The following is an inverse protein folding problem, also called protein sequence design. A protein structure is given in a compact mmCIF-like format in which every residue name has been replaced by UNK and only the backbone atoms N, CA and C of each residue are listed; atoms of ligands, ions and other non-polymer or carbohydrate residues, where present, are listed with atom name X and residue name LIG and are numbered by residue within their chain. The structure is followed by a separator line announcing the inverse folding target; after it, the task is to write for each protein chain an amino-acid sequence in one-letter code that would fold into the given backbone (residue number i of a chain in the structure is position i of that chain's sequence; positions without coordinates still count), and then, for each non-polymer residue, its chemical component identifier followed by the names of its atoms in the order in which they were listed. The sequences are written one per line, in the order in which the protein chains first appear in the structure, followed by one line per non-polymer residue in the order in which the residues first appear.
data_IF_869947977201
#
_entry.id   IF_869947977201
#
_cell.length_a   1.000
_cell.length_b   1.000
_cell.length_c   1.000
_cell.angle_alpha   90.00
_cell.angle_beta   90.00
_cell.angle_gamma   90.00
#
_symmetry.space_group_name_H-M   'P 1'
#
loop_
_entity.id
_entity.type
_entity.pdbx_description
1 polymer ?
#
# COMPACT_ATOMS: atom_id res chain seq x y z
N UNK A 1 -6.57 -27.46 21.59
CA UNK A 1 -6.45 -28.40 20.42
C UNK A 1 -5.30 -27.86 19.24
N UNK A 2 -4.00 -28.76 18.82
CA UNK A 2 -3.32 -28.06 18.35
C UNK A 2 -4.00 -28.21 16.59
N UNK A 3 -4.54 -27.37 16.46
CA UNK A 3 -4.78 -27.29 14.79
C UNK A 3 -3.86 -27.65 13.68
N UNK A 4 -4.41 -28.52 12.84
CA UNK A 4 -3.37 -29.52 12.06
C UNK A 4 -2.87 -28.06 11.23
N UNK A 5 -1.85 -27.83 10.92
CA UNK A 5 -0.77 -26.78 10.04
C UNK A 5 -1.53 -26.88 8.72
N UNK A 6 -2.21 -26.10 8.35
CA UNK A 6 -2.63 -26.10 6.62
C UNK A 6 -1.46 -26.41 6.18
N UNK A 7 -1.32 -26.71 4.79
CA UNK A 7 -0.26 -26.79 3.98
C UNK A 7 0.48 -25.34 3.20
N UNK A 8 1.14 -24.66 4.24
CA UNK A 8 1.30 -23.26 3.84
C UNK A 8 2.61 -23.34 2.42
N UNK A 9 2.11 -22.44 1.31
CA UNK A 9 2.83 -22.69 -0.11
C UNK A 9 4.00 -21.81 0.22
N UNK A 10 4.73 -21.76 -0.61
CA UNK A 10 5.81 -20.81 -0.91
C UNK A 10 5.17 -19.15 -1.56
N UNK A 11 6.17 -18.23 -1.61
CA UNK A 11 5.67 -17.07 -2.57
C UNK A 11 5.87 -17.62 -4.05
N UNK A 12 6.76 -18.12 -4.31
CA UNK A 12 7.21 -19.03 -5.67
C UNK A 12 5.99 -19.68 -6.16
N UNK A 13 5.59 -20.71 -5.42
CA UNK A 13 4.36 -21.56 -5.93
C UNK A 13 3.24 -20.84 -5.78
N UNK A 14 2.89 -19.36 -5.11
CA UNK A 14 2.17 -18.85 -5.27
C UNK A 14 1.79 -18.05 -6.37
N UNK A 15 3.43 -17.79 -6.96
CA UNK A 15 3.09 -16.47 -8.43
C UNK A 15 2.65 -17.55 -9.27
N UNK A 16 3.43 -18.71 -9.76
CA UNK A 16 3.04 -20.10 -10.29
C UNK A 16 1.88 -20.02 -10.28
N UNK A 17 1.20 -20.43 -9.44
CA UNK A 17 -0.52 -20.11 -9.00
C UNK A 17 -1.69 -19.61 -9.89
N UNK A 18 -0.72 -18.46 -9.74
CA UNK A 18 -1.51 -17.11 -10.23
C UNK A 18 -2.45 -17.12 -11.28
N UNK A 19 -3.64 -16.75 -11.62
CA UNK A 19 -4.64 -17.23 -12.27
C UNK A 19 -4.13 -16.15 -14.26
N UNK A 20 -4.16 -16.91 -14.98
CA UNK A 20 -3.93 -15.63 -16.16
C UNK A 20 -4.69 -14.82 -16.53
N UNK A 21 -6.34 -15.06 -15.76
CA UNK A 21 -7.09 -14.37 -15.75
C UNK A 21 -8.58 -14.74 -14.78
N UNK A 22 -8.20 -13.39 -13.83
CA UNK A 22 -9.33 -13.31 -12.57
C UNK A 22 -9.89 -12.24 -12.57
N UNK A 23 -11.36 -12.25 -11.96
CA UNK A 23 -12.26 -11.07 -11.88
C UNK A 23 -12.24 -10.70 -10.66
N UNK A 24 -11.26 -10.82 -9.88
CA UNK A 24 -10.54 -10.56 -8.05
C UNK A 24 -8.64 -10.97 -8.18
N UNK A 25 -8.71 -10.01 -7.20
CA UNK A 25 -6.91 -10.12 -7.13
C UNK A 25 -6.77 -10.79 -5.93
N UNK A 26 -5.10 -11.28 -5.88
CA UNK A 26 -4.62 -12.38 -5.05
C UNK A 26 -3.60 -11.59 -4.35
N UNK A 27 -3.84 -12.20 -2.76
CA UNK A 27 -2.28 -11.83 -2.05
C UNK A 27 -1.72 -13.17 -1.26
N UNK A 28 -0.59 -13.06 -0.99
CA UNK A 28 -0.06 -14.15 -0.14
C UNK A 28 0.00 -14.01 0.94
N UNK A 29 -0.84 -14.16 2.36
CA UNK A 29 -0.66 -13.84 3.73
C UNK A 29 -0.13 -14.91 4.37
N UNK A 30 1.35 -15.00 4.94
CA UNK A 30 1.77 -16.42 5.44
C UNK A 30 2.14 -17.53 4.52
N UNK A 31 2.02 -17.73 3.41
CA UNK A 31 1.94 -18.82 2.95
C UNK A 31 0.54 -19.43 2.86
N UNK A 32 -0.95 -18.49 3.19
CA UNK A 32 -2.26 -18.52 2.42
C UNK A 32 -2.62 -17.76 1.83
N UNK A 33 -3.10 -18.37 0.70
CA UNK A 33 -3.80 -17.48 -0.63
C UNK A 33 -5.11 -16.66 0.23
N UNK A 34 -5.14 -15.21 -0.40
CA UNK A 34 -6.05 -14.72 -0.20
C UNK A 34 -6.66 -14.32 -0.84
N UNK A 35 -7.96 -13.88 -1.23
CA UNK A 35 -8.67 -13.44 -2.42
C UNK A 35 -9.23 -12.28 -1.76
N UNK A 36 -8.79 -11.29 -2.86
CA UNK A 36 -9.15 -9.93 -2.76
C UNK A 36 -10.63 -9.41 -3.79
N UNK A 37 -11.75 -9.19 -2.98
CA UNK A 37 -12.91 -8.80 -3.23
C UNK A 37 -12.79 -7.74 -4.59
N UNK A 38 -13.29 -7.61 -5.77
CA UNK A 38 -13.20 -6.23 -6.18
C UNK A 38 -13.58 -5.26 -5.36
N UNK A 39 -12.58 -3.56 -5.17
CA UNK A 39 -12.89 -2.95 -4.69
C UNK A 39 -14.29 -2.36 -5.13
N UNK A 40 -15.15 -1.72 -4.10
CA UNK A 40 -16.38 -1.01 -4.07
C UNK A 40 -16.22 0.13 -4.81
N UNK A 41 -16.77 0.92 -5.80
CA UNK A 41 -16.82 2.05 -6.20
C UNK A 41 -15.99 3.36 -5.82
N UNK A 42 -16.63 3.57 -4.04
CA UNK A 42 -15.92 4.59 -3.73
C UNK A 42 -14.24 4.06 -3.45
N UNK A 43 -13.99 3.22 -3.14
CA UNK A 43 -12.51 2.49 -3.01
C UNK A 43 -11.81 3.28 -3.66
N UNK A 44 -12.43 2.47 -4.62
CA UNK A 44 -11.66 2.20 -6.51
C UNK A 44 -11.59 3.83 -7.00
N UNK A 45 -12.62 4.68 -6.74
CA UNK A 45 -12.66 6.18 -7.04
C UNK A 45 -11.41 6.51 -6.34
N UNK A 46 -11.40 6.50 -5.23
CA UNK A 46 -10.54 6.99 -4.29
C UNK A 46 -8.71 6.63 -4.75
N UNK A 47 -8.58 5.30 -4.77
CA UNK A 47 -7.44 5.02 -5.01
C UNK A 47 -6.84 5.52 -6.23
N UNK A 48 -7.71 5.52 -7.07
CA UNK A 48 -7.49 6.13 -8.90
C UNK A 48 -7.27 7.34 -8.74
N UNK A 49 -7.64 7.85 -7.63
CA UNK A 49 -8.04 10.10 -7.07
C UNK A 49 -6.49 10.21 -6.80
N UNK A 50 -6.11 9.32 -5.93
CA UNK A 50 -4.91 9.74 -4.98
C UNK A 50 -4.14 9.24 -6.28
N UNK A 51 -4.03 7.74 -6.65
CA UNK A 51 -2.71 7.55 -7.87
C UNK A 51 -2.51 8.69 -8.76
N UNK A 52 -3.68 9.73 -9.58
CA UNK A 52 -3.65 10.95 -10.60
C UNK A 52 -3.09 11.91 -9.64
N UNK A 53 -3.06 12.23 -8.44
CA UNK A 53 -2.40 13.55 -8.33
C UNK A 53 -0.95 12.92 -7.76
N UNK A 54 -0.50 12.31 -7.08
CA UNK A 54 0.49 11.70 -6.76
C UNK A 54 1.28 11.80 -8.53
N UNK A 55 0.92 11.19 -9.34
CA UNK A 55 1.34 10.72 -10.47
C UNK A 55 1.68 12.15 -11.53
N UNK A 56 0.65 13.57 -10.76
CA UNK A 56 1.07 14.86 -11.60
C UNK A 56 1.82 15.49 -10.60
N UNK A 57 1.96 15.37 -9.04
CA UNK A 57 3.31 15.93 -8.41
C UNK A 57 4.10 15.24 -9.12
N UNK A 58 4.70 13.69 -9.25
CA UNK A 58 5.73 13.28 -9.90
C UNK A 58 6.07 13.95 -11.13
N UNK A 59 5.17 14.16 -12.34
CA UNK A 59 5.93 14.78 -13.29
C UNK A 59 6.06 15.85 -12.99
N UNK A 60 5.25 16.98 -12.07
CA UNK A 60 5.59 18.42 -12.21
C UNK A 60 6.81 18.69 -11.30
N UNK A 61 7.60 17.66 -10.54
CA UNK A 61 8.72 17.77 -9.56
C UNK A 61 10.01 17.05 -10.88
N UNK A 62 9.93 16.39 -11.81
CA UNK A 62 10.36 15.74 -13.10
C UNK A 62 11.27 14.94 -12.10
N UNK A 63 10.83 13.86 -11.48
CA UNK A 63 11.06 12.80 -10.71
C UNK A 63 10.93 11.88 -11.50
N UNK A 64 11.76 10.80 -11.30
CA UNK A 64 12.49 9.44 -12.13
C UNK A 64 11.47 8.29 -11.88
N UNK A 65 10.03 9.09 -11.03
CA UNK A 65 9.07 7.64 -10.38
C UNK A 65 8.01 7.37 -11.30
N UNK A 66 7.74 5.99 -11.33
CA UNK A 66 6.60 6.09 -11.88
C UNK A 66 5.21 5.12 -11.32
N UNK A 67 3.85 4.79 -11.62
CA UNK A 67 3.26 4.00 -10.50
C UNK A 67 2.69 3.01 -12.21
N UNK A 68 2.43 1.91 -11.30
CA UNK A 68 2.78 0.50 -12.28
C UNK A 68 0.95 0.78 -12.16
N UNK A 69 0.60 -0.19 -13.15
CA UNK A 69 -0.96 -0.51 -13.03
C UNK A 69 -0.81 -1.43 -11.86
N UNK A 70 -0.37 -2.19 -12.00
CA UNK A 70 -0.15 -3.49 -10.59
C UNK A 70 0.80 -4.22 -10.46
N UNK A 71 1.16 -4.53 -9.27
CA UNK A 71 2.51 -5.34 -8.84
C UNK A 71 2.25 -5.96 -8.51
N UNK A 72 3.50 -6.89 -7.65
CA UNK A 72 3.00 -7.90 -6.05
C UNK A 72 4.38 -7.14 -5.24
N UNK A 73 4.50 -6.95 -4.40
CA UNK A 73 5.33 -6.31 -3.05
C UNK A 73 5.57 -8.36 -2.44
N UNK A 74 6.66 -8.77 -2.50
CA UNK A 74 7.22 -9.64 -1.63
C UNK A 74 7.86 -8.83 -0.50
N UNK A 75 7.40 -9.88 0.72
CA UNK A 75 7.65 -9.43 2.13
C UNK A 75 9.15 -9.94 2.22
N UNK A 76 9.91 -9.46 3.12
CA UNK A 76 11.18 -9.56 3.59
C UNK A 76 11.41 -11.11 3.82
N UNK A 77 10.42 -11.55 4.82
CA UNK A 77 10.52 -13.12 5.00
C UNK A 77 10.12 -14.21 3.91
N UNK A 78 9.58 -13.35 2.72
CA UNK A 78 9.23 -14.15 1.98
C UNK A 78 8.03 -15.25 1.65
N UNK A 79 7.26 -15.11 2.84
CA UNK A 79 6.16 -15.96 2.86
C UNK A 79 4.92 -15.30 2.42
N UNK A 80 4.93 -13.58 2.34
CA UNK A 80 3.77 -12.97 1.88
C UNK A 80 4.00 -12.39 0.71
N UNK A 81 2.90 -11.87 0.18
CA UNK A 81 2.93 -10.92 -1.66
C UNK A 81 1.71 -9.89 -1.18
N UNK A 82 1.55 -9.10 -1.54
CA UNK A 82 0.71 -7.94 -1.12
C UNK A 82 0.42 -7.10 -2.37
N UNK A 83 -0.49 -7.03 -2.86
CA UNK A 83 -1.08 -5.71 -4.22
C UNK A 83 -1.31 -4.37 -3.91
N UNK A 84 -0.25 -3.75 -3.61
CA UNK A 84 -0.99 -1.99 -3.35
C UNK A 84 -2.34 -1.41 -3.75
N UNK A 85 -2.82 -0.65 -3.16
CA UNK A 85 -3.91 0.40 -4.20
C UNK A 85 -3.04 0.84 -4.46
N UNK A 86 -2.44 1.58 -4.44
CA UNK A 86 -1.29 2.45 -5.26
C UNK A 86 0.60 2.11 -4.75
N UNK A 87 1.04 2.10 -5.23
CA UNK A 87 2.98 2.31 -5.41
C UNK A 87 3.51 3.09 -6.34
N UNK A 88 4.43 3.55 -5.68
CA UNK A 88 5.52 4.65 -6.62
C UNK A 88 6.54 3.98 -6.61
N UNK A 89 7.55 3.54 -7.69
CA UNK A 89 8.76 2.87 -7.66
C UNK A 89 9.49 3.70 -8.78
N UNK A 90 10.64 3.61 -8.46
CA UNK A 90 11.85 4.29 -8.38
C UNK A 90 12.53 3.38 -10.08
N UNK A 91 12.22 3.99 -10.77
CA UNK A 91 12.43 4.09 -12.18
C UNK A 91 14.18 3.50 -12.37
N UNK A 92 14.79 4.27 -11.83
CA UNK A 92 16.43 4.04 -11.84
C UNK A 92 16.78 2.49 -11.46
N UNK A 93 15.89 1.86 -10.30
CA UNK A 93 16.16 1.16 -9.04
C UNK A 93 15.30 -0.21 -9.50
N UNK A 94 14.90 -0.09 -10.48
CA UNK A 94 14.21 -0.91 -11.33
C UNK A 94 15.43 -2.07 -12.25
N UNK A 95 16.40 -1.65 -12.28
CA UNK A 95 18.00 -2.36 -12.49
C UNK A 95 17.72 -3.74 -11.99
N UNK A 96 17.88 -3.43 -10.44
CA UNK A 96 18.71 -4.27 -9.31
C UNK A 96 17.06 -5.34 -9.09
N UNK A 97 15.92 -4.98 -9.46
CA UNK A 97 14.67 -6.15 -9.17
C UNK A 97 14.64 -7.08 -10.38
N UNK A 98 15.05 -8.52 -9.43
CA UNK A 98 15.21 -9.64 -10.47
C UNK A 98 13.99 -10.08 -11.35
N UNK A 99 12.82 -9.76 -10.58
CA UNK A 99 11.50 -10.15 -11.14
C UNK A 99 10.80 -9.10 -11.62
N UNK A 100 11.00 -7.95 -11.84
CA UNK A 100 10.62 -7.01 -12.51
C UNK A 100 9.73 -7.15 -14.23
N UNK A 101 10.65 -7.25 -14.79
CA UNK A 101 10.56 -7.52 -16.10
C UNK A 101 9.70 -9.00 -16.51
N UNK A 102 9.35 -9.88 -15.59
CA UNK A 102 9.05 -11.11 -16.00
C UNK A 102 7.79 -11.15 -15.48
N UNK A 103 7.46 -10.80 -14.28
CA UNK A 103 6.25 -10.61 -13.59
C UNK A 103 5.53 -9.59 -12.72
N UNK A 104 6.32 -8.54 -12.93
CA UNK A 104 5.97 -7.29 -11.96
C UNK A 104 5.71 -7.35 -10.40
N UNK A 105 7.01 -8.05 -9.97
CA UNK A 105 6.91 -8.32 -8.65
C UNK A 105 8.14 -7.32 -7.92
N UNK A 106 7.74 -6.50 -7.17
CA UNK A 106 8.75 -6.03 -6.13
C UNK A 106 9.75 -6.67 -4.62
N UNK A 107 10.82 -6.96 -4.93
CA UNK A 107 11.39 -7.30 -4.17
C UNK A 107 11.91 -6.79 -3.05
N UNK A 108 12.64 -5.28 -3.07
CA UNK A 108 13.57 -4.70 -2.73
C UNK A 108 13.07 -3.18 -1.93
N UNK A 109 12.74 -2.89 -1.13
CA UNK A 109 12.17 -1.48 0.22
C UNK A 109 13.08 -0.26 -0.82
N UNK A 110 13.72 -0.35 -1.22
CA UNK A 110 14.97 0.68 -2.29
C UNK A 110 13.79 1.27 -3.58
N UNK A 111 12.92 0.41 -4.10
CA UNK A 111 12.62 0.20 -5.32
C UNK A 111 11.29 0.91 -5.27
N UNK A 112 11.07 0.94 -3.75
CA UNK A 112 9.46 2.08 -3.58
C UNK A 112 9.75 2.79 -2.96
N UNK A 113 8.79 3.71 -3.11
CA UNK A 113 9.10 5.23 -2.89
C UNK A 113 7.76 5.64 -1.89
N UNK A 114 6.68 5.02 -2.37
CA UNK A 114 5.68 5.36 -1.30
C UNK A 114 4.42 4.09 -2.18
N UNK A 115 4.12 3.37 -1.06
CA UNK A 115 2.88 2.60 -0.45
C UNK A 115 1.82 3.15 -0.41
N UNK A 116 0.89 2.92 -1.05
CA UNK A 116 -0.39 3.53 -0.38
C UNK A 116 -1.79 2.58 -0.36
N UNK A 117 -2.39 2.33 1.09
CA UNK A 117 -3.30 1.28 0.95
C UNK A 117 -4.88 2.00 1.86
N UNK A 118 -6.04 2.39 1.17
CA UNK A 118 -6.90 2.86 1.26
C UNK A 118 -7.62 1.29 2.38
N UNK A 119 -7.88 2.28 3.23
CA UNK A 119 -8.66 1.27 4.22
C UNK A 119 -10.14 0.63 3.67
N UNK A 120 -10.16 -0.26 4.21
CA UNK A 120 -11.84 -1.25 4.12
C UNK A 120 -12.26 -2.39 5.11
N UNK A 121 -12.62 -3.24 5.05
CA UNK A 121 -13.45 -4.16 5.91
C UNK A 121 -12.56 -4.61 6.84
N UNK A 122 -11.43 -5.17 6.13
CA UNK A 122 -10.20 -5.71 6.84
C UNK A 122 -9.00 -5.07 7.15
N UNK A 123 -9.62 -3.80 7.80
CA UNK A 123 -8.36 -2.63 8.05
C UNK A 123 -7.57 -2.91 9.34
N UNK A 124 -7.25 -4.06 10.06
CA UNK A 124 -6.48 -4.65 10.31
C UNK A 124 -5.35 -5.08 9.75
N UNK A 125 -5.48 -5.65 8.85
CA UNK A 125 -4.29 -5.44 7.78
C UNK A 125 -3.25 -4.51 7.45
N UNK A 126 -3.56 -3.46 6.76
CA UNK A 126 -3.20 -2.14 7.11
C UNK A 126 -2.87 -1.24 7.77
N UNK A 127 -3.00 -1.77 9.51
CA UNK A 127 -2.41 -0.90 10.82
C UNK A 127 -1.72 -1.42 11.83
N UNK A 128 -2.01 -3.27 10.80
CA UNK A 128 -0.66 -3.96 11.51
C UNK A 128 0.32 -4.63 10.74
N UNK A 129 -0.50 -5.93 9.94
CA UNK A 129 0.00 -6.51 8.94
C UNK A 129 1.41 -5.87 7.97
N UNK A 130 0.43 -5.22 7.14
CA UNK A 130 0.85 -4.42 6.17
C UNK A 130 2.19 -3.47 6.87
N UNK A 131 1.57 -2.65 7.49
CA UNK A 131 2.57 -1.47 8.19
C UNK A 131 4.19 -2.17 8.95
N UNK A 132 3.95 -3.69 9.61
CA UNK A 132 5.14 -3.88 10.13
C UNK A 132 6.15 -4.69 8.60
N UNK A 133 4.88 -5.41 7.78
CA UNK A 133 5.99 -6.04 6.75
C UNK A 133 6.70 -4.81 5.49
N UNK A 134 6.20 -4.02 5.38
CA UNK A 134 6.12 -2.60 4.62
C UNK A 134 7.60 -2.21 5.65
N UNK A 135 7.19 -2.06 6.82
CA UNK A 135 8.53 -1.35 7.87
C UNK A 135 9.91 -2.29 7.82
N UNK A 136 9.36 -3.55 7.88
CA UNK A 136 10.44 -4.44 7.73
C UNK A 136 11.38 -4.34 6.76
N UNK A 137 10.59 -4.36 5.37
CA UNK A 137 11.00 -4.27 3.67
C UNK A 137 12.25 -2.77 3.87
N UNK A 138 11.52 -2.02 4.06
CA UNK A 138 12.49 -0.82 4.52
C UNK A 138 12.02 0.59 3.76
N UNK A 139 11.01 0.17 3.33
CA UNK A 139 9.81 1.14 2.56
C UNK A 139 9.99 2.67 3.29
N UNK A 140 10.16 3.34 2.47
CA UNK A 140 10.40 5.11 2.88
C UNK A 140 9.05 5.51 3.42
N UNK A 141 8.07 5.46 2.82
CA UNK A 141 6.58 6.47 2.94
C UNK A 141 5.69 5.19 2.51
N UNK A 142 4.77 5.37 3.62
CA UNK A 142 3.52 4.48 3.72
C UNK A 142 2.29 5.29 3.75
N UNK A 143 1.56 4.81 3.31
CA UNK A 143 -0.05 5.81 3.42
C UNK A 143 -0.75 4.92 3.77
N UNK A 144 -1.96 5.37 4.89
CA UNK A 144 -2.86 4.73 5.35
C UNK A 144 -4.21 5.24 5.04
N UNK A 145 -5.39 5.22 4.38
CA UNK A 145 -6.47 6.53 4.02
C UNK A 145 -7.52 6.08 4.69
N UNK A 146 -7.74 6.10 5.49
CA UNK A 146 -8.76 5.39 6.45
C UNK A 146 -9.97 6.68 6.16
N UNK A 147 -10.77 6.88 5.10
CA UNK A 147 -11.79 7.32 4.63
C UNK A 147 -13.38 7.06 5.30
N UNK A 148 -13.56 5.85 5.98
CA UNK A 148 -14.78 5.13 5.99
C UNK A 148 -14.70 5.10 7.96
N UNK A 149 -13.66 5.50 8.58
CA UNK A 149 -13.74 5.88 9.75
C UNK A 149 -13.44 4.39 10.32
N UNK A 150 -12.87 2.91 9.70
CA UNK A 150 -12.63 2.04 10.09
C UNK A 150 -11.94 1.08 11.31
N UNK A 151 -10.72 2.22 11.45
CA UNK A 151 -9.69 1.33 12.04
C UNK A 151 -9.95 1.10 13.41
N UNK A 152 -9.23 0.93 14.21
CA UNK A 152 -9.43 1.13 15.70
C UNK A 152 -9.22 2.12 16.59
N UNK A 153 -10.32 2.84 17.22
CA UNK A 153 -9.70 3.88 18.29
C UNK A 153 -8.43 4.53 18.27
N UNK A 154 -7.34 3.44 18.74
CA UNK A 154 -5.98 3.80 18.78
C UNK A 154 -5.24 4.63 17.57
N UNK A 155 -5.88 4.77 16.61
CA UNK A 155 -5.61 4.97 15.18
C UNK A 155 -6.30 6.23 14.84
N UNK A 156 -7.32 6.28 14.93
CA UNK A 156 -8.26 7.06 14.35
C UNK A 156 -9.57 8.37 15.39
N UNK A 157 -8.97 8.06 16.55
CA UNK A 157 -9.11 8.43 17.61
C UNK A 157 -10.64 8.29 18.14
N UNK A 158 -11.22 8.87 18.94
CA UNK A 158 -12.28 8.43 19.73
C UNK A 158 -12.98 9.50 20.07
N UNK A 159 -14.63 9.99 19.39
CA UNK A 159 -14.87 9.33 18.46
C UNK A 159 -14.43 9.42 17.35
N UNK A 160 -14.39 7.58 16.41
CA UNK A 160 -13.84 7.51 15.58
C UNK A 160 -14.07 8.81 14.39
N UNK A 161 -13.09 9.26 13.83
CA UNK A 161 -13.18 10.23 12.52
C UNK A 161 -12.71 9.39 11.29
N UNK A 162 -12.96 9.89 9.50
CA UNK A 162 -11.65 9.69 8.82
C UNK A 162 -10.44 10.33 8.74
N UNK A 163 -9.70 9.54 8.88
CA UNK A 163 -8.05 9.54 9.07
C UNK A 163 -7.40 9.31 7.85
N UNK A 164 -6.07 10.31 7.44
CA UNK A 164 -5.18 9.97 6.58
C UNK A 164 -3.56 9.89 7.48
N UNK A 165 -3.28 8.69 7.21
CA UNK A 165 -1.71 8.94 7.67
C UNK A 165 -0.46 8.45 7.14
N UNK A 166 0.13 9.10 7.40
CA UNK A 166 1.60 8.96 6.94
C UNK A 166 2.73 8.18 7.73
N UNK A 167 3.14 7.45 7.08
CA UNK A 167 4.17 6.77 7.79
C UNK A 167 5.52 7.17 7.21
N UNK A 168 6.57 7.52 7.93
CA UNK A 168 7.66 7.50 7.45
C UNK A 168 8.34 7.13 8.33
N UNK A 169 9.76 6.26 7.57
CA UNK A 169 11.17 5.35 7.89
C UNK A 169 12.00 6.30 8.24
N UNK A 170 12.11 6.44 9.66
CA UNK A 170 13.13 7.04 10.60
C UNK A 170 13.73 5.72 10.80
N UNK A 171 15.26 5.99 10.94
CA UNK A 171 15.80 5.22 11.68
C UNK A 171 15.61 3.66 12.34
N UNK A 172 15.18 3.48 11.27
CA UNK A 172 14.44 1.72 10.72
C UNK A 172 13.43 1.72 11.66
N UNK A 173 12.29 2.54 12.06
CA UNK A 173 11.04 2.72 12.61
C UNK A 173 10.27 3.80 11.75
N UNK A 174 8.79 3.25 11.55
CA UNK A 174 7.99 4.20 10.99
C UNK A 174 7.87 5.03 12.01
N UNK A 175 7.54 6.42 11.71
CA UNK A 175 6.94 7.85 12.18
C UNK A 175 6.01 7.76 11.96
N UNK A 176 4.22 7.70 12.36
CA UNK A 176 3.06 8.07 12.39
C UNK A 176 2.68 9.34 12.52
N UNK A 177 2.36 10.14 11.01
CA UNK A 177 1.72 11.27 11.08
C UNK A 177 0.42 11.50 10.97
N UNK A 178 -0.99 11.58 11.73
CA UNK A 178 -1.79 11.81 10.80
C UNK A 178 -2.59 13.30 10.86
N UNK A 179 -3.34 12.70 9.69
CA UNK A 179 -4.04 13.87 9.11
C UNK A 179 -5.74 14.19 9.00
N UNK A 180 -5.90 15.44 9.17
CA UNK A 180 -8.09 15.14 9.40
C UNK A 180 -8.28 16.46 8.77
N UNK A 181 -9.49 16.69 8.78
CA UNK A 181 -10.57 17.97 7.90
C UNK A 181 -9.72 19.33 8.26
N UNK A 182 -10.01 19.70 6.89
CA UNK A 182 -8.67 20.76 6.72
C UNK A 182 -6.95 20.75 7.02
N UNK A 183 -6.67 19.69 6.98
CA UNK A 183 -5.11 19.57 7.17
C UNK A 183 -4.75 19.32 5.29
N UNK A 184 -3.42 19.82 5.41
CA UNK A 184 -2.72 19.46 4.34
C UNK A 184 -2.25 18.45 4.59
N UNK A 185 -1.92 17.27 3.59
CA UNK A 185 -1.11 16.41 3.74
C UNK A 185 0.31 16.42 3.32
N UNK A 186 1.35 16.19 4.30
CA UNK A 186 2.97 16.52 3.97
C UNK A 186 3.63 15.23 3.51
N UNK A 187 4.01 14.97 2.62
CA UNK A 187 4.58 13.49 1.98
C UNK A 187 6.05 13.48 1.69
N UNK A 188 7.12 13.61 3.09
CA UNK A 188 8.64 13.57 2.99
C UNK A 188 9.25 13.01 1.00
N UNK A 189 8.61 12.43 0.67
CA UNK A 189 8.82 11.98 -0.95
C UNK A 189 8.53 13.24 -1.85
N UNK A 190 7.07 13.84 -1.63
CA UNK A 190 6.99 14.39 -2.50
C UNK A 190 6.21 15.88 -1.85
N UNK A 191 7.30 16.63 -1.47
CA UNK A 191 7.36 17.66 -0.89
C UNK A 191 6.40 18.76 -1.16
N UNK A 192 5.76 19.37 -2.56
CA UNK A 192 5.16 19.86 -3.57
C UNK A 192 3.42 19.38 -3.46
N UNK A 193 3.76 18.19 -2.77
CA UNK A 193 2.39 17.67 -2.37
C UNK A 193 1.08 19.01 -2.26
N UNK A 194 0.38 18.95 -3.43
CA UNK A 194 -0.76 19.91 -2.71
C UNK A 194 -2.25 19.19 -2.68
N UNK A 195 -2.00 18.56 -1.29
CA UNK A 195 -3.45 17.90 -1.69
C UNK A 195 -3.88 17.89 0.08
N UNK A 196 -5.07 18.15 0.52
CA UNK A 196 -5.80 18.17 1.49
C UNK A 196 -6.23 16.71 1.55
N UNK A 197 -7.24 16.52 3.16
CA UNK A 197 -7.69 15.35 3.18
C UNK A 197 -9.14 15.82 3.08
N UNK A 198 -9.63 17.13 3.32
CA UNK A 198 -10.85 17.50 2.43
C UNK A 198 -11.14 17.12 0.70
N UNK A 199 -9.83 17.36 0.13
CA UNK A 199 -9.71 16.99 -1.04
C UNK A 199 -9.62 15.26 -1.35
N UNK A 200 -9.05 14.59 -0.52
CA UNK A 200 -9.18 12.90 -0.58
C UNK A 200 -9.98 12.62 0.27
N UNK A 201 -11.20 12.95 0.75
CA UNK A 201 -12.48 12.40 1.23
C UNK A 201 -13.82 12.81 1.14
N UNK A 202 -13.48 14.22 -0.23
CA UNK A 202 -14.47 14.15 -0.66
C UNK A 202 -15.03 13.21 -1.93
N UNK A 203 -13.91 12.50 -2.45
CA UNK A 203 -13.89 11.43 -3.31
C UNK A 203 -15.06 10.14 -2.55
N UNK A 204 -14.61 9.99 -1.13
CA UNK A 204 -15.21 8.77 -0.42
C UNK A 204 -16.59 8.77 -0.21
N UNK A 205 -17.28 10.37 -0.34
CA UNK A 205 -18.70 10.57 -0.33
C UNK A 205 -19.70 10.12 -1.17
#
# INVERSE_FOLDING_TARGET
MIQALQPSITFDEFIEWLPETSECRYELHRGVIVEMPKPRGKHSKLSGDLAYNIGTAIRQANLPYFIPKECIVRSLDGNSGYEPDVIVLDEPAMIDEPDWESGSIITLGKSIKIIVEVVSTNWRDDYFTKLGEYEALGIQEYWIVDYAALGGRRFIGNPKQPTFTVCQLVEGEYELQQFREGDRIISPTLPNLMLSVDQVFAAGQ
#
